data_IF_102124175610
#
_entry.id   IF_102124175610
#
_cell.length_a   1.000
_cell.length_b   1.000
_cell.length_c   1.000
_cell.angle_alpha   90.00
_cell.angle_beta   90.00
_cell.angle_gamma   90.00
#
_symmetry.space_group_name_H-M   'P 1'
#
loop_
_entity.id
_entity.type
_entity.pdbx_description
1 polymer ?
#
# COMPACT_ATOMS: atom_id res chain seq x y z
N UNK A 1 23.72 -39.00 -52.43
CA UNK A 1 24.98 -38.61 -51.10
C UNK A 1 23.99 -37.54 -49.96
N UNK A 2 23.44 -37.82 -48.84
CA UNK A 2 22.43 -37.08 -48.12
C UNK A 2 23.66 -37.08 -47.08
N UNK A 3 23.39 -35.65 -47.11
CA UNK A 3 24.29 -34.26 -45.96
C UNK A 3 23.19 -33.20 -45.27
N UNK A 4 22.71 -34.15 -44.03
CA UNK A 4 22.53 -33.39 -43.27
C UNK A 4 22.06 -32.36 -42.66
N UNK A 5 20.64 -31.80 -42.39
CA UNK A 5 20.13 -31.52 -41.28
C UNK A 5 20.58 -30.79 -40.13
N UNK A 6 21.01 -29.70 -40.49
CA UNK A 6 20.98 -28.88 -39.10
C UNK A 6 19.99 -28.55 -38.57
N UNK A 7 19.44 -28.67 -37.46
CA UNK A 7 18.75 -28.61 -36.38
C UNK A 7 19.14 -27.45 -35.43
N UNK A 8 19.15 -25.99 -35.89
CA UNK A 8 19.65 -24.94 -34.89
C UNK A 8 18.66 -24.77 -33.88
N UNK A 9 18.22 -26.09 -32.94
CA UNK A 9 17.63 -25.69 -31.56
C UNK A 9 18.88 -25.22 -30.38
N UNK A 10 18.36 -23.98 -30.15
CA UNK A 10 19.02 -23.36 -28.81
C UNK A 10 18.39 -21.86 -28.79
N UNK A 11 17.31 -22.03 -27.61
CA UNK A 11 17.21 -20.62 -26.44
C UNK A 11 16.88 -19.51 -27.24
N UNK A 12 15.69 -19.36 -26.84
CA UNK A 12 15.11 -18.11 -26.77
C UNK A 12 15.41 -17.73 -24.94
N UNK A 13 16.21 -16.96 -24.90
CA UNK A 13 16.69 -15.82 -23.88
C UNK A 13 15.73 -15.42 -23.04
N UNK A 14 14.73 -16.20 -22.32
CA UNK A 14 13.51 -15.33 -21.25
C UNK A 14 14.78 -14.46 -20.49
N UNK A 15 15.19 -13.70 -20.84
CA UNK A 15 15.48 -12.66 -19.88
C UNK A 15 14.93 -12.94 -18.49
N UNK A 16 14.44 -13.52 -17.22
CA UNK A 16 14.19 -13.56 -15.78
C UNK A 16 14.99 -12.33 -15.29
N UNK A 17 14.56 -10.84 -15.37
CA UNK A 17 14.65 -9.90 -14.44
C UNK A 17 14.83 -10.50 -13.27
N UNK A 18 15.59 -10.22 -12.24
CA UNK A 18 15.59 -10.46 -10.65
C UNK A 18 14.40 -9.50 -10.12
N UNK A 19 13.63 -10.19 -9.60
CA UNK A 19 12.26 -9.66 -9.10
C UNK A 19 13.00 -8.95 -8.00
N UNK A 20 13.03 -7.57 -8.09
CA UNK A 20 13.72 -6.91 -6.63
C UNK A 20 12.69 -7.28 -5.10
N UNK A 21 13.34 -7.55 -4.49
CA UNK A 21 12.90 -7.71 -3.29
C UNK A 21 12.41 -6.09 -2.52
N UNK A 22 11.11 -6.35 -2.51
CA UNK A 22 10.64 -5.02 -1.94
C UNK A 22 11.41 -4.81 -0.20
N UNK A 23 11.71 -3.20 -0.26
CA UNK A 23 12.24 -2.82 1.19
C UNK A 23 10.89 -2.78 2.18
N UNK A 24 11.65 -2.65 3.44
CA UNK A 24 10.60 -2.79 4.52
C UNK A 24 9.96 -1.59 4.36
N UNK A 25 10.19 -0.14 3.54
CA UNK A 25 9.48 0.71 3.49
C UNK A 25 8.21 0.60 2.66
N UNK A 26 8.12 -0.04 1.60
CA UNK A 26 8.00 -0.36 0.69
C UNK A 26 6.74 -1.22 1.04
N UNK A 27 7.09 -2.52 1.61
CA UNK A 27 6.34 -3.68 2.17
C UNK A 27 5.64 -2.94 3.07
N UNK A 28 5.91 -1.77 4.10
CA UNK A 28 4.44 -1.05 4.78
C UNK A 28 3.43 -0.42 4.49
N UNK A 29 3.90 0.55 3.19
CA UNK A 29 3.02 1.02 2.76
C UNK A 29 1.97 0.26 1.56
N UNK A 30 2.26 -0.74 1.40
CA UNK A 30 1.43 -1.70 1.01
C UNK A 30 0.72 -2.21 1.42
N UNK A 31 1.36 -2.63 3.01
CA UNK A 31 0.44 -3.08 4.23
C UNK A 31 -0.94 -2.33 4.28
N UNK A 32 -0.27 -0.36 4.42
CA UNK A 32 -1.11 0.22 4.61
C UNK A 32 -2.50 0.54 3.54
N UNK A 33 -2.02 0.48 2.26
CA UNK A 33 -2.60 0.77 1.32
C UNK A 33 -3.88 -0.43 1.23
N UNK A 34 -3.32 -1.83 1.46
CA UNK A 34 -4.06 -3.02 1.65
C UNK A 34 -5.43 -2.79 2.84
N UNK A 35 -4.57 -2.29 4.22
CA UNK A 35 -5.75 -1.92 4.81
C UNK A 35 -6.53 -0.64 5.20
N UNK A 36 -6.57 -0.23 4.36
CA UNK A 36 -7.63 1.33 3.86
C UNK A 36 -8.58 0.36 2.88
N UNK A 37 -8.03 -0.30 2.18
CA UNK A 37 -8.84 -1.03 1.17
C UNK A 37 -9.83 -1.93 2.01
N UNK A 38 -9.62 -3.02 2.82
CA UNK A 38 -10.04 -3.66 3.58
C UNK A 38 -11.39 -2.89 4.48
N UNK A 39 -10.52 -2.00 4.92
CA UNK A 39 -11.61 -0.91 5.96
C UNK A 39 -12.60 -0.81 5.02
N UNK A 40 -12.90 0.33 3.79
CA UNK A 40 -13.70 0.76 3.53
C UNK A 40 -14.49 -0.34 3.05
N UNK A 41 -14.15 -1.65 2.53
CA UNK A 41 -14.62 -2.61 1.84
C UNK A 41 -15.69 -2.55 2.53
N UNK A 42 -15.11 -3.43 4.04
CA UNK A 42 -15.86 -4.40 5.02
C UNK A 42 -16.85 -3.31 5.89
N UNK A 43 -16.44 -1.96 6.10
CA UNK A 43 -17.69 -0.67 7.27
C UNK A 43 -17.93 0.17 6.04
N UNK A 44 -17.80 0.12 4.81
CA UNK A 44 -18.15 1.68 4.15
C UNK A 44 -17.41 2.78 4.39
N UNK A 45 -17.50 3.70 3.50
CA UNK A 45 -17.32 5.01 3.52
C UNK A 45 -18.22 6.41 4.09
N UNK A 46 -19.40 5.67 4.39
CA UNK A 46 -20.93 6.20 5.10
C UNK A 46 -20.37 7.40 6.26
N UNK A 47 -20.00 8.67 6.00
CA UNK A 47 -19.70 9.96 6.51
C UNK A 47 -18.14 10.18 6.72
N UNK A 48 -17.33 9.60 5.73
CA UNK A 48 -16.18 9.61 5.44
C UNK A 48 -15.91 11.16 4.25
N UNK A 49 -15.41 12.01 4.67
CA UNK A 49 -15.45 13.23 3.92
C UNK A 49 -14.51 12.70 2.73
N UNK A 50 -14.66 13.42 1.29
CA UNK A 50 -13.63 13.25 0.07
C UNK A 50 -12.10 13.68 0.67
N UNK A 51 -12.19 14.87 1.36
CA UNK A 51 -10.53 15.03 2.02
C UNK A 51 -9.84 14.30 2.71
N UNK A 52 -10.63 13.67 3.33
CA UNK A 52 -10.07 12.68 4.44
C UNK A 52 -9.34 11.69 3.39
N UNK A 53 -10.42 11.22 2.44
CA UNK A 53 -10.26 9.70 1.56
C UNK A 53 -9.04 10.14 0.50
N UNK A 54 -9.09 11.23 0.12
CA UNK A 54 -7.71 12.10 -0.79
C UNK A 54 -6.15 12.44 -0.55
N UNK A 55 -6.54 12.53 1.49
CA UNK A 55 -5.01 12.67 2.28
C UNK A 55 -4.92 10.88 2.23
N UNK A 56 -5.49 10.26 2.38
CA UNK A 56 -5.26 8.90 2.36
C UNK A 56 -4.40 8.43 1.18
N UNK A 57 -5.23 8.52 0.18
CA UNK A 57 -4.68 8.41 -1.40
C UNK A 57 -3.33 9.21 -1.82
N UNK A 58 -3.19 10.48 -1.24
CA UNK A 58 -1.75 11.69 -1.21
C UNK A 58 -1.12 10.72 -0.76
N UNK A 59 -1.25 10.25 0.81
CA UNK A 59 -0.08 9.83 1.61
C UNK A 59 0.40 8.17 0.98
N UNK A 60 -0.51 7.35 0.34
CA UNK A 60 0.23 6.14 -0.33
C UNK A 60 0.59 6.57 -1.46
N UNK A 61 0.64 7.47 -2.91
CA UNK A 61 0.89 8.02 -3.79
C UNK A 61 2.32 8.41 -3.75
N UNK A 62 2.78 9.18 -2.23
CA UNK A 62 3.84 9.66 -1.68
C UNK A 62 4.68 8.77 -1.16
N UNK A 63 4.49 7.17 -1.49
CA UNK A 63 4.70 5.92 -0.76
C UNK A 63 4.93 5.56 0.54
N UNK A 64 3.81 6.32 1.37
CA UNK A 64 3.60 6.36 2.94
C UNK A 64 4.90 7.03 3.91
N UNK A 65 5.72 8.05 3.21
CA UNK A 65 6.82 8.76 3.96
C UNK A 65 6.52 9.97 4.83
N UNK A 66 5.26 10.61 4.12
CA UNK A 66 5.44 11.94 5.15
C UNK A 66 4.20 11.35 5.89
N UNK A 67 4.65 12.32 7.05
CA UNK A 67 4.04 11.75 8.71
C UNK A 67 2.77 13.37 8.89
N UNK A 68 2.04 12.79 9.50
CA UNK A 68 0.85 13.83 10.45
C UNK A 68 -0.01 14.83 9.43
N UNK A 69 -0.47 14.51 8.26
CA UNK A 69 -0.81 15.45 7.63
C UNK A 69 -2.82 15.16 7.54
N UNK A 70 -2.74 14.21 7.63
CA UNK A 70 -4.34 13.89 7.89
C UNK A 70 -5.56 14.07 9.37
N UNK A 71 -5.56 14.95 9.80
CA UNK A 71 -6.79 15.41 10.82
C UNK A 71 -8.27 14.39 10.79
N UNK A 72 -8.46 13.33 11.44
CA UNK A 72 -10.09 13.29 11.28
C UNK A 72 -11.39 13.89 12.11
N UNK A 73 -11.86 14.75 10.81
CA UNK A 73 -12.73 15.96 11.36
C UNK A 73 -14.00 15.00 12.24
N UNK A 74 -14.33 14.04 11.31
CA UNK A 74 -15.45 13.44 11.97
C UNK A 74 -15.19 11.79 12.78
N UNK A 75 -16.94 11.82 13.32
CA UNK A 75 -16.78 10.34 14.22
C UNK A 75 -16.13 9.33 13.77
N UNK A 76 -16.93 8.92 11.99
CA UNK A 76 -16.73 7.93 11.29
C UNK A 76 -15.41 8.08 10.83
N UNK A 77 -14.59 9.06 10.50
CA UNK A 77 -13.35 9.33 10.20
C UNK A 77 -12.05 9.19 11.31
N UNK A 78 -12.51 9.57 12.69
CA UNK A 78 -11.82 8.97 13.63
C UNK A 78 -11.64 7.40 13.80
N UNK A 79 -12.94 7.05 13.66
CA UNK A 79 -13.06 5.14 13.89
C UNK A 79 -12.38 4.86 12.71
N UNK A 80 -12.86 4.93 11.26
CA UNK A 80 -11.54 5.28 10.35
C UNK A 80 -10.12 4.65 10.91
N UNK A 81 -9.54 5.92 10.90
CA UNK A 81 -8.32 6.61 11.69
C UNK A 81 -7.58 5.12 13.11
N UNK A 82 -8.48 4.63 13.74
CA UNK A 82 -7.77 4.46 14.67
C UNK A 82 -7.83 2.99 14.12
N UNK A 83 -8.59 2.46 13.59
CA UNK A 83 -8.77 0.96 12.98
C UNK A 83 -8.15 0.98 11.90
N UNK A 84 -8.01 1.82 11.07
CA UNK A 84 -6.12 1.87 10.29
C UNK A 84 -4.49 1.69 11.22
N UNK A 85 -4.64 2.29 12.45
CA UNK A 85 -3.63 2.02 13.19
C UNK A 85 -3.62 0.62 14.08
N UNK A 86 -5.05 0.20 14.44
CA UNK A 86 -4.87 -1.11 14.49
C UNK A 86 -4.55 -2.43 14.21
N UNK A 87 -4.80 -1.99 12.52
CA UNK A 87 -4.51 -2.91 11.01
C UNK A 87 -3.36 -2.94 11.20
N UNK A 88 -2.58 -1.82 11.40
CA UNK A 88 -1.05 -1.85 10.59
C UNK A 88 -0.41 -2.28 11.95
N UNK A 89 -0.79 -1.95 13.49
CA UNK A 89 -0.01 -2.36 14.15
C UNK A 89 0.19 -3.64 14.54
N UNK A 90 -1.07 -4.39 13.74
CA UNK A 90 -1.53 -6.03 13.57
C UNK A 90 -0.35 -6.97 12.73
N UNK A 91 0.28 -5.80 11.65
CA UNK A 91 1.21 -6.34 10.91
C UNK A 91 2.58 -6.24 11.45
N UNK A 92 2.60 -5.64 12.28
CA UNK A 92 4.18 -5.15 13.06
C UNK A 92 4.69 -3.72 13.17
N UNK A 93 4.00 -2.93 12.39
CA UNK A 93 3.99 -1.53 12.57
C UNK A 93 4.13 -0.66 13.42
N UNK A 94 4.88 0.09 13.74
CA UNK A 94 4.49 1.30 14.84
C UNK A 94 3.24 1.95 15.06
N UNK A 95 2.67 2.35 15.96
CA UNK A 95 1.58 3.75 15.84
C UNK A 95 2.03 5.31 14.94
N UNK A 96 3.05 5.43 15.06
CA UNK A 96 3.84 6.18 14.44
C UNK A 96 4.10 5.92 13.00
N UNK A 97 3.41 5.14 12.29
CA UNK A 97 3.59 5.22 11.07
C UNK A 97 2.08 5.84 10.62
N UNK A 98 1.27 5.54 10.71
CA UNK A 98 -0.03 6.27 10.25
C UNK A 98 -0.12 7.66 10.47
N UNK A 99 -0.84 8.28 8.76
CA UNK A 99 -0.59 9.85 8.61
C UNK A 99 -1.39 10.79 9.30
N UNK A 100 -1.64 9.96 10.72
CA UNK A 100 -3.25 10.97 11.53
C UNK A 100 -2.33 11.90 12.39
N UNK A 101 -2.77 12.98 12.63
CA UNK A 101 -2.49 14.15 13.65
C UNK A 101 -3.58 15.03 13.09
N UNK A 102 -3.97 16.07 14.25
CA UNK A 102 -4.38 17.38 14.44
C UNK A 102 -3.60 18.40 14.86
N UNK A 103 -4.00 19.49 14.53
CA UNK A 103 -3.46 20.56 14.97
C UNK A 103 -3.77 20.81 16.44
N UNK A 104 -3.32 21.58 17.52
CA UNK A 104 -3.37 21.75 18.86
C UNK A 104 -4.66 23.67 18.97
#
# INVERSE_FOLDING_TARGET
MITRAALCACLALCAVAPAHAQTWAEQKCALYERALSDALRLWGDDGISAEFLEGNAGFIAQGCTERGQICPASPQERALADRLTMMTMNEGMASTFVPFACPR
#
